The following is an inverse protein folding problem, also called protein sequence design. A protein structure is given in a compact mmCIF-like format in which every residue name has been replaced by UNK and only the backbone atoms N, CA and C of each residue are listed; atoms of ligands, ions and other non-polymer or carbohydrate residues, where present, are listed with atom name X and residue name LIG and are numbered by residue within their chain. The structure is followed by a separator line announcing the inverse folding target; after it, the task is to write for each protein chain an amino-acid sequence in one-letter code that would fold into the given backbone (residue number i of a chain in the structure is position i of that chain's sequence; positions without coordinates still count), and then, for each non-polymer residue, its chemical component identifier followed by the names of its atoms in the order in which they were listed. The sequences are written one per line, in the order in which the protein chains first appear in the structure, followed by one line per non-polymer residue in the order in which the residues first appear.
data_IF_521425017985
#
_entry.id   IF_521425017985
#
_cell.length_a   1.000
_cell.length_b   1.000
_cell.length_c   1.000
_cell.angle_alpha   90.00
_cell.angle_beta   90.00
_cell.angle_gamma   90.00
#
_symmetry.space_group_name_H-M   'P 1'
#
loop_
_entity.id
_entity.type
_entity.pdbx_description
1 polymer ?
#
# COMPACT_ATOMS: atom_id res chain seq x y z
N UNK A 1 -14.47 6.64 9.44
CA UNK A 1 -13.54 5.76 8.60
C UNK A 1 -13.28 4.44 9.57
N UNK A 2 -13.30 3.43 8.31
CA UNK A 2 -13.24 2.23 8.66
C UNK A 2 -12.26 1.92 9.53
N UNK A 3 -12.10 0.73 10.61
CA UNK A 3 -11.36 0.18 11.30
C UNK A 3 -10.64 -0.87 10.79
N UNK A 4 -11.13 -1.09 9.90
CA UNK A 4 -10.79 -2.62 9.25
C UNK A 4 -9.52 -2.01 7.81
N UNK A 5 -8.51 -3.16 7.73
CA UNK A 5 -8.02 -3.01 7.46
C UNK A 5 -7.07 -4.60 6.96
N UNK A 6 -6.70 -4.20 6.10
CA UNK A 6 -5.48 -5.69 4.95
C UNK A 6 -4.15 -4.82 5.05
N UNK A 7 -3.11 -5.21 5.26
CA UNK A 7 -1.62 -4.71 5.20
C UNK A 7 -0.80 -5.85 4.81
N UNK A 8 0.46 -4.99 4.22
CA UNK A 8 1.64 -5.91 3.61
C UNK A 8 2.55 -5.19 4.91
N UNK A 9 2.95 -6.13 5.57
CA UNK A 9 4.30 -5.92 6.79
C UNK A 9 5.82 -6.75 6.03
N UNK A 10 6.42 -5.53 5.88
CA UNK A 10 7.81 -6.37 5.73
C UNK A 10 8.44 -6.39 6.91
N UNK A 11 9.91 -6.93 6.63
CA UNK A 11 11.25 -6.60 7.36
C UNK A 11 11.99 -5.78 6.91
N UNK A 12 12.95 -4.84 7.68
CA UNK A 12 13.70 -4.41 7.20
C UNK A 12 14.99 -5.31 6.59
N UNK A 13 15.72 -6.42 6.90
CA UNK A 13 16.74 -7.04 6.69
C UNK A 13 16.36 -8.17 5.72
N UNK A 14 14.86 -8.74 5.50
CA UNK A 14 14.69 -9.82 4.40
C UNK A 14 13.33 -9.27 3.77
N UNK A 15 14.19 -8.90 2.41
CA UNK A 15 13.75 -7.88 1.18
C UNK A 15 12.70 -9.04 0.19
N UNK A 16 13.15 -10.23 0.72
CA UNK A 16 11.91 -11.06 -0.32
C UNK A 16 11.12 -11.78 0.43
N UNK A 17 10.85 -10.85 1.40
CA UNK A 17 9.92 -11.77 2.68
C UNK A 17 8.72 -10.61 2.39
N UNK A 18 7.36 -10.96 2.68
CA UNK A 18 6.02 -10.30 3.11
C UNK A 18 5.02 -10.76 4.31
N UNK A 19 4.49 -10.08 5.07
CA UNK A 19 3.29 -10.67 5.77
C UNK A 19 2.15 -10.17 5.29
N UNK A 20 1.01 -10.90 5.38
CA UNK A 20 -0.25 -10.12 4.63
C UNK A 20 -0.96 -10.21 6.31
N UNK A 21 -1.36 -9.39 6.47
CA UNK A 21 -2.72 -9.42 7.95
C UNK A 21 -4.16 -8.60 7.44
N UNK A 22 -4.53 -8.69 8.92
CA UNK A 22 -5.99 -7.62 8.80
C UNK A 22 -5.76 -7.48 10.36
N UNK A 23 -6.51 -6.25 10.79
CA UNK A 23 -7.13 -5.53 11.83
C UNK A 23 -8.53 -4.91 11.84
N UNK A 24 -9.28 -5.50 12.76
CA UNK A 24 -10.49 -4.80 12.68
C UNK A 24 -10.35 -3.51 14.08
N UNK A 25 -9.00 -3.48 14.51
CA UNK A 25 -9.41 -2.10 15.32
C UNK A 25 -7.89 -0.76 15.14
N UNK A 26 -7.94 -1.20 13.80
CA UNK A 26 -6.65 0.06 13.10
C UNK A 26 -5.43 -0.26 13.36
N UNK A 27 -4.33 0.36 12.61
CA UNK A 27 -3.09 -0.30 11.94
C UNK A 27 -2.02 0.46 13.52
N UNK A 28 -2.54 1.44 14.13
CA UNK A 28 -1.77 2.11 15.04
C UNK A 28 -0.93 0.87 16.06
N UNK A 29 -1.71 -0.59 16.23
CA UNK A 29 -1.32 -1.72 17.40
C UNK A 29 -0.45 -2.26 16.41
N UNK A 30 -0.13 -2.38 14.94
CA UNK A 30 0.15 -3.50 14.22
C UNK A 30 1.05 -3.10 13.44
N UNK A 31 1.86 -1.68 13.44
CA UNK A 31 3.58 -1.63 13.27
C UNK A 31 4.58 -2.01 13.66
N UNK A 32 4.39 -1.87 14.71
CA UNK A 32 5.62 -2.92 15.52
C UNK A 32 5.08 -4.47 15.89
N UNK A 33 6.63 -4.87 15.64
CA UNK A 33 6.86 -6.33 16.89
C UNK A 33 7.53 -6.09 17.53
N UNK A 34 7.21 -6.35 18.88
CA UNK A 34 8.15 -6.38 19.87
C UNK A 34 9.34 -7.58 19.78
N UNK A 35 8.56 -8.32 19.05
CA UNK A 35 9.80 -9.33 18.93
C UNK A 35 10.74 -9.67 17.49
N UNK A 36 10.40 -8.49 16.54
CA UNK A 36 11.17 -8.24 15.14
C UNK A 36 10.99 -6.69 15.15
N UNK A 37 12.16 -6.53 15.54
CA UNK A 37 12.20 -4.66 15.42
C UNK A 37 12.53 -3.67 14.32
N UNK A 38 12.97 -4.95 12.99
CA UNK A 38 12.64 -4.66 11.56
C UNK A 38 11.52 -4.94 10.98
N UNK A 39 10.72 -5.23 11.44
CA UNK A 39 8.70 -5.05 11.45
C UNK A 39 8.66 -3.90 11.12
N UNK A 40 7.97 -3.80 9.92
CA UNK A 40 7.19 -2.44 9.58
C UNK A 40 5.90 -2.94 8.75
N UNK A 41 5.04 -1.79 8.72
CA UNK A 41 3.95 -2.20 7.81
C UNK A 41 4.44 -1.42 6.29
N UNK A 42 4.45 -1.82 5.17
CA UNK A 42 4.65 -1.28 4.24
C UNK A 42 3.78 -0.40 3.46
N UNK A 43 2.93 -1.18 3.17
CA UNK A 43 1.39 -0.92 2.70
C UNK A 43 -0.10 -1.23 3.27
N UNK A 44 -0.69 -0.73 2.87
CA UNK A 44 -2.25 -1.23 3.59
C UNK A 44 -3.66 -0.55 2.80
N UNK A 45 -4.90 -1.68 3.19
CA UNK A 45 -5.81 -0.85 2.20
C UNK A 45 -6.76 -1.11 3.28
N UNK A 46 -7.82 -0.15 2.75
CA UNK A 46 -8.87 0.36 4.19
C UNK A 46 -9.90 -0.21 3.51
N UNK A 47 -10.61 -1.33 4.90
CA UNK A 47 -11.47 -1.62 4.37
C UNK A 47 -12.78 -0.93 4.37
N UNK A 48 -13.71 -0.90 3.61
CA UNK A 48 -14.55 0.44 3.76
C UNK A 48 -16.13 -0.21 4.13
N UNK A 49 -16.58 -1.86 3.35
CA UNK A 49 -17.74 -2.47 3.53
C UNK A 49 -17.29 -4.05 3.31
N UNK A 50 -17.81 -4.43 3.42
CA UNK A 50 -17.60 -6.31 3.34
C UNK A 50 -17.13 -6.74 5.23
N UNK A 51 -16.87 -8.31 4.90
CA UNK A 51 -16.39 -8.81 6.04
C UNK A 51 -14.88 -8.83 6.07
N UNK A 52 -13.57 -8.23 6.93
CA UNK A 52 -12.73 -8.33 6.56
C UNK A 52 -11.71 -9.66 6.65
N UNK A 53 -12.33 -10.33 7.77
CA UNK A 53 -11.87 -12.07 8.17
C UNK A 53 -12.25 -12.82 7.08
N UNK A 54 -13.38 -12.59 5.63
CA UNK A 54 -13.40 -13.35 4.75
C UNK A 54 -12.48 -13.11 4.15
N UNK A 55 -12.47 -11.88 3.54
CA UNK A 55 -12.02 -11.39 2.66
C UNK A 55 -10.25 -11.38 2.59
N UNK A 56 -9.73 -11.40 3.78
CA UNK A 56 -8.16 -12.02 4.57
C UNK A 56 -8.22 -13.44 3.93
N UNK A 57 -9.01 -14.39 4.61
CA UNK A 57 -9.10 -15.36 4.36
C UNK A 57 -9.04 -16.30 3.15
N UNK A 58 -9.94 -15.90 1.79
CA UNK A 58 -10.02 -15.70 0.34
C UNK A 58 -8.89 -15.39 -0.12
N UNK A 59 -8.22 -14.59 0.25
CA UNK A 59 -7.04 -13.61 0.16
C UNK A 59 -5.61 -14.77 0.48
N UNK A 60 -5.57 -15.08 1.03
CA UNK A 60 -4.46 -15.81 1.81
C UNK A 60 -4.41 -17.56 0.92
N UNK A 61 -5.92 -17.88 0.73
CA UNK A 61 -6.23 -19.08 -0.42
C UNK A 61 -5.49 -18.83 -1.59
N UNK A 62 -6.13 -17.39 -2.47
CA UNK A 62 -5.91 -16.87 -3.87
C UNK A 62 -4.34 -16.69 -3.96
N UNK A 63 -3.65 -16.24 -2.90
CA UNK A 63 -1.86 -16.09 -3.10
C UNK A 63 -1.50 -17.49 -3.07
N UNK A 64 -1.73 -18.51 -2.14
CA UNK A 64 -1.69 -19.93 -2.20
C UNK A 64 -1.75 -20.70 -3.89
N UNK A 65 -2.56 -20.26 -4.66
CA UNK A 65 -2.45 -20.74 -5.62
C UNK A 65 -1.99 -20.44 -7.08
N UNK A 66 -1.17 -19.00 -6.91
CA UNK A 66 -0.43 -18.54 -7.88
C UNK A 66 1.17 -19.18 -8.24
N UNK A 67 1.40 -19.53 -9.37
CA UNK A 67 2.38 -20.05 -9.16
C UNK A 67 4.03 -19.34 -9.13
N UNK A 68 4.95 -20.56 -8.70
CA UNK A 68 6.10 -18.94 -7.91
C UNK A 68 6.00 -18.53 -6.34
N UNK A 69 4.74 -18.89 -6.15
CA UNK A 69 4.19 -18.08 -4.48
C UNK A 69 4.75 -19.33 -3.17
N UNK A 70 5.62 -18.80 -2.59
CA UNK A 70 6.14 -19.97 -1.74
C UNK A 70 5.46 -19.40 0.03
N UNK A 71 4.45 -19.82 0.37
CA UNK A 71 3.35 -19.84 1.55
C UNK A 71 4.63 -20.37 2.68
N UNK A 72 5.12 -19.36 3.87
CA UNK A 72 6.00 -20.02 5.06
C UNK A 72 5.29 -20.65 6.53
N UNK A 73 5.46 -21.47 7.25
CA UNK A 73 5.01 -22.12 7.75
C UNK A 73 5.13 -21.54 9.21
N UNK A 74 4.44 -21.99 9.84
CA UNK A 74 5.50 -21.26 11.67
C UNK A 74 6.23 -22.63 11.93
N UNK A 75 7.18 -22.12 12.25
CA UNK A 75 8.27 -22.68 12.82
C UNK A 75 7.74 -23.58 13.95
N UNK A 76 7.12 -23.27 15.24
CA UNK A 76 6.42 -23.81 16.11
C UNK A 76 5.60 -24.74 16.50
N UNK A 77 4.98 -24.95 15.08
CA UNK A 77 3.24 -25.31 15.18
C UNK A 77 3.25 -26.35 13.43
N UNK A 78 4.19 -25.85 12.45
CA UNK A 78 4.04 -26.10 11.13
C UNK A 78 2.53 -25.89 10.43
N UNK A 79 2.04 -25.12 10.98
CA UNK A 79 0.70 -24.87 10.30
C UNK A 79 1.33 -23.50 9.33
N UNK A 80 -0.34 -23.09 8.56
CA UNK A 80 0.17 -22.11 7.33
C UNK A 80 0.01 -21.02 8.20
N UNK A 81 1.03 -20.33 8.17
CA UNK A 81 1.33 -18.78 8.23
C UNK A 81 0.59 -17.88 7.68
N UNK A 82 0.42 -16.40 7.90
CA UNK A 82 0.53 -15.15 6.94
C UNK A 82 1.52 -14.79 6.24
N UNK A 83 2.62 -15.34 5.99
CA UNK A 83 4.25 -15.17 5.77
C UNK A 83 4.19 -15.73 4.09
N UNK A 84 4.90 -14.64 3.50
CA UNK A 84 5.31 -15.23 2.41
C UNK A 84 6.49 -15.68 2.09
N UNK A 85 7.90 -15.72 1.08
CA UNK A 85 8.81 -15.81 0.34
C UNK A 85 8.40 -14.80 -0.86
N UNK A 86 7.94 -13.31 -0.55
CA UNK A 86 7.46 -12.78 -1.63
C UNK A 86 8.38 -11.34 -1.49
N UNK A 87 8.44 -10.45 -2.53
CA UNK A 87 9.13 -9.21 -2.05
C UNK A 87 7.78 -8.08 -1.70
N UNK A 88 7.32 -7.58 -0.53
CA UNK A 88 6.40 -6.49 -0.05
C UNK A 88 5.95 -5.59 -1.24
N UNK A 89 6.79 -5.08 -2.03
CA UNK A 89 5.96 -4.72 -3.61
C UNK A 89 4.79 -5.41 -4.24
N UNK A 90 5.71 -6.61 -4.25
CA UNK A 90 5.46 -7.67 -5.46
C UNK A 90 3.79 -8.28 -4.72
N UNK A 91 3.70 -8.09 -3.52
CA UNK A 91 2.51 -8.52 -2.40
C UNK A 91 1.90 -7.71 -2.49
N UNK A 92 1.81 -6.23 -2.57
CA UNK A 92 0.86 -5.59 -2.53
C UNK A 92 0.41 -5.26 -3.62
N UNK A 93 0.75 -5.29 -5.50
CA UNK A 93 0.36 -5.60 -6.23
C UNK A 93 -0.48 -7.04 -6.56
N UNK A 94 -0.19 -8.11 -5.88
CA UNK A 94 -0.95 -8.95 -5.56
C UNK A 94 -2.23 -8.54 -4.91
N UNK A 95 -2.34 -8.41 -3.74
CA UNK A 95 -3.15 -7.76 -3.21
C UNK A 95 -4.03 -7.05 -3.33
N UNK A 96 -3.67 -6.00 -4.27
CA UNK A 96 -4.60 -4.72 -5.03
C UNK A 96 -5.78 -5.42 -5.89
N UNK A 97 -4.59 -6.49 -6.97
CA UNK A 97 -5.33 -7.07 -7.73
C UNK A 97 -6.44 -7.99 -7.38
N UNK A 98 -6.32 -8.56 -6.18
CA UNK A 98 -7.58 -9.64 -5.69
C UNK A 98 -8.80 -8.97 -5.22
N UNK A 99 -8.24 -7.49 -4.63
CA UNK A 99 -9.32 -6.68 -3.96
C UNK A 99 -10.20 -6.28 -4.85
N UNK A 100 -9.41 -5.74 -6.08
CA UNK A 100 -9.75 -5.19 -7.55
C UNK A 100 -11.07 -6.19 -8.17
N UNK A 101 -10.56 -7.61 -8.34
CA UNK A 101 -11.23 -8.58 -9.14
C UNK A 101 -12.61 -8.78 -8.38
N UNK A 102 -12.30 -9.00 -6.61
CA UNK A 102 -13.48 -9.54 -6.06
C UNK A 102 -13.97 -9.37 -5.08
N UNK A 103 -13.74 -7.79 -4.80
CA UNK A 103 -14.40 -6.90 -3.67
C UNK A 103 -14.36 -5.46 -3.97
N UNK A 104 -14.26 -5.10 -5.57
CA UNK A 104 -13.69 -3.87 -5.61
C UNK A 104 -14.81 -2.86 -4.47
N UNK A 105 -15.95 -2.78 -4.47
CA UNK A 105 -16.91 -2.10 -3.39
C UNK A 105 -16.09 -2.42 -1.81
N UNK A 106 -15.61 -2.92 -1.44
CA UNK A 106 -15.00 -2.65 -0.26
C UNK A 106 -13.88 -1.74 0.02
N UNK A 107 -13.19 -0.66 -1.20
CA UNK A 107 -12.60 -0.09 -0.79
C UNK A 107 -12.68 0.65 -1.39
N UNK A 108 -11.90 2.24 -1.09
CA UNK A 108 -12.26 3.53 -1.85
C UNK A 108 -10.98 3.35 -3.27
N UNK A 109 -11.76 4.42 -4.30
CA UNK A 109 -10.64 4.59 -5.36
C UNK A 109 -10.41 5.82 -5.31
N UNK A 110 -9.20 6.29 -5.55
CA UNK A 110 -8.99 7.59 -6.41
C UNK A 110 -9.95 8.17 -7.60
N UNK A 111 -10.47 9.75 -7.00
CA UNK A 111 -11.38 10.21 -8.11
C UNK A 111 -10.37 10.29 -9.49
N UNK A 112 -9.32 10.90 -9.35
CA UNK A 112 -8.58 11.04 -10.54
C UNK A 112 -8.00 9.91 -11.66
N UNK A 113 -7.94 8.48 -11.19
CA UNK A 113 -6.90 7.50 -12.19
C UNK A 113 -7.70 6.33 -11.81
N UNK A 114 -8.60 6.00 -11.17
CA UNK A 114 -9.21 4.90 -10.71
C UNK A 114 -8.85 3.85 -10.03
N UNK A 115 -7.65 4.60 -9.55
CA UNK A 115 -6.93 3.91 -8.78
C UNK A 115 -7.31 3.48 -7.75
N UNK A 116 -6.53 2.15 -6.91
CA UNK A 116 -7.43 1.76 -5.45
C UNK A 116 -6.30 2.41 -4.31
N UNK A 117 -7.40 3.10 -3.89
CA UNK A 117 -6.43 3.86 -2.38
C UNK A 117 -6.05 3.03 -1.13
N UNK A 118 -4.37 3.03 -1.88
CA UNK A 118 -3.54 2.48 -0.51
C UNK A 118 -2.71 3.67 0.13
N UNK A 119 -2.18 2.90 0.98
CA UNK A 119 -1.25 3.37 2.23
C UNK A 119 -0.02 2.81 2.39
N UNK A 120 0.78 4.14 2.19
CA UNK A 120 2.39 3.38 1.87
C UNK A 120 3.20 3.97 2.85
N UNK A 121 3.94 3.32 3.66
CA UNK A 121 5.38 3.99 4.76
C UNK A 121 6.33 4.33 3.29
N UNK A 122 6.43 6.34 3.53
CA UNK A 122 7.29 6.82 2.87
C UNK A 122 8.84 6.52 3.31
N UNK A 123 9.23 6.14 1.94
CA UNK A 123 11.21 5.76 1.77
C UNK A 123 11.28 6.34 2.45
N UNK A 124 11.11 8.43 2.67
CA UNK A 124 12.05 9.16 3.75
C UNK A 124 11.90 9.05 5.14
N UNK A 125 10.40 8.14 6.05
CA UNK A 125 10.47 7.73 7.16
C UNK A 125 11.32 6.33 7.26
N UNK A 126 12.51 5.43 6.44
CA UNK A 126 13.27 4.56 6.59
C UNK A 126 14.39 5.01 7.32
N UNK A 127 14.97 6.63 7.43
CA UNK A 127 15.87 6.67 7.48
C UNK A 127 15.87 7.43 8.36
N UNK A 128 15.37 7.24 9.69
CA UNK A 128 15.33 7.72 11.06
C UNK A 128 15.01 6.53 11.91
N UNK A 129 15.74 6.31 12.94
CA UNK A 129 15.33 5.38 13.57
C UNK A 129 14.32 5.90 15.19
N UNK A 130 13.76 6.68 14.57
CA UNK A 130 12.67 7.20 15.52
C UNK A 130 11.11 6.38 15.17
N UNK A 131 10.47 6.17 16.73
CA UNK A 131 9.26 5.36 16.68
C UNK A 131 8.30 5.97 15.40
N UNK A 132 8.46 5.69 14.41
CA UNK A 132 6.90 6.29 13.62
C UNK A 132 6.01 6.30 13.91
N UNK A 133 6.10 7.96 14.57
CA UNK A 133 4.65 8.19 14.69
C UNK A 133 3.82 8.51 14.19
N UNK A 134 2.72 7.30 13.90
CA UNK A 134 1.51 7.34 12.72
C UNK A 134 0.64 8.15 13.18
N UNK A 135 0.76 9.11 12.71
CA UNK A 135 -0.34 10.49 12.42
C UNK A 135 -0.57 10.07 11.31
N UNK A 136 -2.10 10.17 10.39
CA UNK A 136 -2.88 10.42 8.93
C UNK A 136 -1.56 10.58 8.35
N UNK A 137 -0.58 11.38 8.52
CA UNK A 137 0.15 12.26 7.46
C UNK A 137 1.43 11.55 7.58
N UNK A 138 1.76 10.44 8.69
CA UNK A 138 2.94 9.47 7.74
C UNK A 138 2.54 8.60 7.09
N UNK A 139 0.79 8.53 6.43
CA UNK A 139 0.57 7.35 5.56
C UNK A 139 0.34 8.22 4.16
N UNK A 140 0.90 8.28 3.00
CA UNK A 140 0.59 8.78 1.90
C UNK A 140 -0.58 7.63 1.25
N UNK A 141 -2.08 8.28 0.60
CA UNK A 141 -2.08 7.97 -0.48
C UNK A 141 -1.33 7.91 -1.65
N UNK A 142 -1.47 6.64 -2.01
CA UNK A 142 -0.46 6.17 -3.48
C UNK A 142 0.33 7.21 -4.03
N UNK A 143 -0.38 8.26 -4.29
CA UNK A 143 -0.18 9.15 -5.29
C UNK A 143 0.78 10.84 -4.79
N UNK A 144 1.93 10.64 -4.19
CA UNK A 144 2.30 12.21 -4.33
C UNK A 144 3.73 11.40 -4.96
N UNK A 145 3.71 10.67 -6.40
CA UNK A 145 4.44 10.92 -6.80
C UNK A 145 3.77 12.70 -7.70
N UNK A 146 4.96 13.73 -7.22
CA UNK A 146 4.83 15.00 -8.17
C UNK A 146 5.11 14.60 -9.50
N UNK A 147 3.99 14.68 -10.27
CA UNK A 147 3.40 13.85 -11.50
C UNK A 147 3.57 15.65 -12.47
N UNK A 148 3.70 16.64 -11.93
CA UNK A 148 3.80 17.87 -11.67
C UNK A 148 4.10 18.96 -11.20
N UNK A 149 5.30 19.56 -11.27
CA UNK A 149 5.78 20.37 -10.43
C UNK A 149 5.15 22.02 -10.67
N UNK A 150 4.67 22.27 -10.14
CA UNK A 150 4.03 23.58 -10.43
C UNK A 150 5.02 24.53 -10.62
N UNK A 151 5.12 25.89 -11.29
CA UNK A 151 5.95 26.93 -11.52
C UNK A 151 5.50 28.21 -11.16
N UNK A 152 4.17 28.16 -11.02
CA UNK A 152 3.46 29.75 -10.46
C UNK A 152 2.67 29.89 -11.83
N UNK A 153 1.61 30.74 -11.51
CA UNK A 153 1.36 31.67 -12.74
C UNK A 153 0.28 30.79 -13.62
N UNK A 154 -0.39 29.76 -13.60
CA UNK A 154 -0.65 28.48 -14.38
C UNK A 154 0.64 27.89 -14.97
N UNK A 155 1.76 27.97 -14.83
CA UNK A 155 2.98 27.09 -15.52
C UNK A 155 3.00 25.66 -14.79
N UNK A 156 3.82 24.66 -15.44
CA UNK A 156 3.89 23.09 -14.50
C UNK A 156 5.26 22.73 -15.35
N UNK A 157 5.51 21.69 -15.16
CA UNK A 157 6.62 20.81 -15.16
C UNK A 157 5.95 19.27 -15.23
N UNK A 158 5.60 19.01 -15.87
CA UNK A 158 5.29 17.16 -16.35
C UNK A 158 6.25 16.58 -16.16
N UNK A 159 6.23 15.60 -14.81
CA UNK A 159 7.94 14.91 -14.31
C UNK A 159 7.57 13.23 -15.26
N UNK A 160 6.55 12.95 -15.95
CA UNK A 160 6.59 11.63 -16.79
C UNK A 160 6.73 12.10 -18.29
N UNK A 161 7.07 12.91 -19.01
CA UNK A 161 7.17 13.17 -20.17
C UNK A 161 8.73 14.68 -19.97
N UNK A 162 8.75 15.20 -18.91
CA UNK A 162 10.21 16.40 -18.78
C UNK A 162 9.29 17.40 -19.35
N UNK A 163 7.94 17.62 -20.02
CA UNK A 163 7.55 18.80 -20.26
C UNK A 163 6.97 20.05 -19.69
N UNK A 164 7.10 21.24 -20.04
CA UNK A 164 6.51 22.45 -19.63
C UNK A 164 5.34 22.35 -20.55
N UNK A 165 4.37 22.75 -19.23
CA UNK A 165 2.72 23.23 -19.72
C UNK A 165 2.30 24.48 -18.90
N UNK A 166 1.59 25.25 -19.91
CA UNK A 166 0.28 26.42 -19.34
C UNK A 166 -1.01 25.89 -19.31
N UNK A 167 -1.60 25.74 -17.89
CA UNK A 167 -3.25 25.76 -17.36
C UNK A 167 -3.59 27.29 -17.16
N UNK A 168 -4.50 27.39 -18.04
CA UNK A 168 -5.23 28.32 -18.06
C UNK A 168 -6.37 29.03 -17.05
N UNK A 169 -7.24 29.64 -16.58
CA UNK A 169 -8.18 30.05 -16.22
C UNK A 169 -9.60 28.96 -16.26
N UNK A 170 -9.52 28.24 -17.41
CA UNK A 170 -10.41 27.69 -17.85
C UNK A 170 -10.24 26.17 -17.66
N UNK A 171 -8.58 25.70 -17.52
CA UNK A 171 -8.42 24.83 -16.90
C UNK A 171 -7.75 24.18 -18.61
N UNK A 172 -8.05 24.78 -19.75
CA UNK A 172 -7.23 24.32 -20.78
C UNK A 172 -5.94 23.92 -20.37
N UNK A 173 -5.01 23.41 -21.54
CA UNK A 173 -3.63 22.79 -21.25
C UNK A 173 -3.16 23.20 -22.28
N UNK A 174 -1.94 23.95 -22.46
CA UNK A 174 -0.91 24.43 -23.88
C UNK A 174 0.71 23.55 -23.78
N UNK A 175 0.71 22.80 -24.24
CA UNK A 175 2.27 22.20 -24.33
C UNK A 175 3.52 22.89 -24.84
N UNK A 176 4.51 23.55 -24.02
CA UNK A 176 5.59 24.03 -24.70
C UNK A 176 6.26 23.38 -25.21
N UNK A 177 6.52 23.45 -26.73
CA UNK A 177 7.52 22.53 -27.72
C UNK A 177 8.75 22.91 -27.62
#
# INVERSE_FOLDING_TARGET
MSHFWIYIGADTSKSNWSKVGKTAKGLKGRHTSSQNPGYHIQTAFNIISGDVHKIERELLNYIETLPGVERLRHVSTGSKSECFSVPPSEMANIVEYFIEHNYPSSVNYEALHDRMCRYELNSNAKNQNKPLKLSPNCYRPGNNEVYESDLGGGHFIDHETGKEGYRDEEGNVYWKY
#
